data_IF_181256515949
#
_entry.id   IF_181256515949
#
_cell.length_a   1.000
_cell.length_b   1.000
_cell.length_c   1.000
_cell.angle_alpha   90.00
_cell.angle_beta   90.00
_cell.angle_gamma   90.00
#
_symmetry.space_group_name_H-M   'P 1'
#
loop_
_entity.id
_entity.type
_entity.pdbx_description
1 polymer ?
#
# COMPACT_ATOMS: atom_id res chain seq x y z
N UNK A 1 5.55 4.37 31.68
CA UNK A 1 5.74 4.07 29.93
C UNK A 1 5.33 5.54 29.35
N UNK A 2 6.34 6.14 28.43
CA UNK A 2 5.38 7.69 27.88
C UNK A 2 4.02 7.45 27.30
N UNK A 3 3.65 8.76 27.08
CA UNK A 3 2.20 8.46 27.07
C UNK A 3 1.98 8.36 25.53
N UNK A 4 1.00 7.25 24.90
CA UNK A 4 0.83 7.35 24.00
C UNK A 4 -0.35 7.52 22.93
N UNK A 5 -0.32 8.48 22.08
CA UNK A 5 -1.92 8.49 21.29
C UNK A 5 -2.18 8.10 19.66
N UNK A 6 -2.78 7.62 19.64
CA UNK A 6 -3.19 7.06 18.35
C UNK A 6 -4.10 8.41 17.57
N UNK A 7 -3.25 8.80 16.31
CA UNK A 7 -4.23 9.73 15.66
C UNK A 7 -4.29 9.07 14.46
N UNK A 8 -5.73 9.14 14.11
CA UNK A 8 -6.31 8.31 12.84
C UNK A 8 -6.53 9.39 11.55
N UNK A 9 -5.84 9.77 10.72
CA UNK A 9 -6.34 10.52 9.33
C UNK A 9 -7.47 9.96 8.92
N UNK A 10 -8.14 10.92 8.40
CA UNK A 10 -9.57 10.57 7.51
C UNK A 10 -9.99 11.75 6.67
N UNK A 11 -10.32 11.61 5.64
CA UNK A 11 -11.16 12.46 4.53
C UNK A 11 -12.33 12.07 3.53
N UNK A 12 -13.03 12.68 3.15
CA UNK A 12 -14.34 11.98 2.34
C UNK A 12 -13.76 12.18 1.29
N UNK A 13 -13.04 12.98 0.68
CA UNK A 13 -12.74 13.32 -0.69
C UNK A 13 -11.55 12.17 -1.17
N UNK A 14 -11.90 11.09 -1.08
CA UNK A 14 -11.03 9.82 -1.72
C UNK A 14 -11.81 9.77 -3.11
N UNK A 15 -10.63 9.59 -4.26
CA UNK A 15 -11.06 9.50 -5.73
C UNK A 15 -11.36 8.15 -6.05
N UNK A 16 -10.87 6.91 -5.20
CA UNK A 16 -11.22 5.65 -5.67
C UNK A 16 -12.26 4.83 -4.91
N UNK A 17 -12.45 5.35 -3.75
CA UNK A 17 -14.09 5.36 -3.07
C UNK A 17 -14.58 6.10 -2.76
N UNK A 18 -15.21 7.14 -3.26
CA UNK A 18 -15.99 8.11 -2.79
C UNK A 18 -16.58 8.06 -1.15
N UNK A 19 -16.67 8.61 -0.31
CA UNK A 19 -16.80 9.05 0.67
C UNK A 19 -16.55 7.43 1.66
N UNK A 20 -15.86 6.46 1.70
CA UNK A 20 -15.33 5.38 2.37
C UNK A 20 -15.26 5.94 3.51
N UNK A 21 -15.05 6.57 4.17
CA UNK A 21 -15.10 6.94 5.50
C UNK A 21 -16.28 6.97 6.52
N UNK A 22 -17.40 6.88 5.54
CA UNK A 22 -18.78 6.52 6.19
C UNK A 22 -19.51 6.07 5.93
N UNK A 23 -18.82 5.08 4.88
CA UNK A 23 -19.65 3.56 4.44
C UNK A 23 -20.03 2.60 5.75
N UNK A 24 -20.93 1.98 5.50
CA UNK A 24 -21.72 1.54 6.89
C UNK A 24 -20.49 -0.26 6.73
N UNK A 25 -20.05 -0.29 8.08
CA UNK A 25 -19.33 -1.64 8.21
C UNK A 25 -19.64 -1.95 9.98
N UNK A 26 -20.66 -3.25 9.89
CA UNK A 26 -20.92 -3.67 11.34
C UNK A 26 -22.09 -2.68 12.27
N UNK A 27 -23.01 -1.75 10.99
CA UNK A 27 -23.57 -0.93 11.61
C UNK A 27 -22.86 0.38 12.02
N UNK A 28 -21.92 0.68 11.92
CA UNK A 28 -21.41 1.82 12.04
C UNK A 28 -20.75 2.76 10.92
N UNK A 29 -20.68 3.85 10.46
CA UNK A 29 -19.40 4.63 10.29
C UNK A 29 -18.05 3.99 10.66
N UNK A 30 -17.63 3.76 8.65
CA UNK A 30 -16.24 2.73 8.95
C UNK A 30 -15.21 3.47 9.50
N UNK A 31 -14.92 5.26 9.62
CA UNK A 31 -14.01 6.01 10.92
C UNK A 31 -14.49 5.73 12.06
N UNK A 32 -15.88 5.36 12.51
CA UNK A 32 -16.17 5.40 13.73
C UNK A 32 -16.03 4.15 14.32
N UNK A 33 -16.27 2.55 13.28
CA UNK A 33 -15.43 1.37 14.01
C UNK A 33 -13.94 1.77 13.78
N UNK A 34 -13.14 2.29 12.78
CA UNK A 34 -11.20 2.62 12.73
C UNK A 34 -10.84 2.99 14.15
N UNK A 35 -12.01 4.28 14.67
CA UNK A 35 -11.16 4.70 15.98
C UNK A 35 -12.20 4.06 17.31
N UNK A 36 -12.72 2.86 17.06
CA UNK A 36 -12.90 2.45 18.36
C UNK A 36 -12.19 1.24 18.86
N UNK A 37 -12.03 0.55 17.20
CA UNK A 37 -10.92 -0.57 17.42
C UNK A 37 -9.69 -0.17 18.25
N UNK A 38 -9.12 1.17 17.43
CA UNK A 38 -7.91 1.47 17.58
C UNK A 38 -8.20 1.42 19.32
N UNK A 39 -8.73 2.02 20.04
CA UNK A 39 -9.17 2.71 21.31
C UNK A 39 -9.30 1.42 21.91
N UNK A 40 -9.51 -0.13 21.95
CA UNK A 40 -9.77 -1.24 22.21
C UNK A 40 -9.52 -1.74 23.41
N UNK A 41 -7.90 -0.85 23.59
CA UNK A 41 -7.34 -1.53 24.60
C UNK A 41 -6.86 -0.09 25.81
N UNK A 42 -7.90 1.01 25.34
CA UNK A 42 -7.58 2.45 26.42
C UNK A 42 -6.65 3.36 26.15
N UNK A 43 -5.76 3.19 24.59
CA UNK A 43 -4.88 3.88 24.36
C UNK A 43 -6.02 5.49 23.66
N UNK A 44 -5.18 6.34 24.03
CA UNK A 44 -5.82 7.98 23.71
C UNK A 44 -5.91 7.93 22.34
N UNK A 45 -7.36 7.94 21.52
CA UNK A 45 -6.99 7.96 20.21
C UNK A 45 -7.77 8.90 19.73
N UNK A 46 -7.13 9.82 18.72
CA UNK A 46 -8.33 10.98 18.20
C UNK A 46 -8.41 10.95 16.57
N UNK A 47 -9.01 11.77 15.91
CA UNK A 47 -9.38 11.57 14.49
C UNK A 47 -8.70 13.13 14.05
N UNK A 48 -7.93 13.16 12.93
CA UNK A 48 -7.60 13.89 12.21
C UNK A 48 -7.83 14.36 10.61
N UNK A 49 -9.71 15.38 10.60
CA UNK A 49 -9.82 15.75 9.48
C UNK A 49 -9.79 16.64 9.11
N UNK A 50 -10.25 17.38 7.93
CA UNK A 50 -9.80 18.64 6.80
C UNK A 50 -11.33 19.45 7.62
N UNK A 51 -11.40 20.55 7.62
CA UNK A 51 -12.42 22.09 7.91
C UNK A 51 -12.64 22.08 6.47
N UNK A 52 -12.63 21.62 5.40
CA UNK A 52 -13.01 21.32 4.27
C UNK A 52 -15.15 21.10 4.78
N UNK A 53 -15.84 21.67 4.16
CA UNK A 53 -16.80 21.33 4.30
C UNK A 53 -18.01 19.91 4.01
N UNK A 54 -16.89 19.31 3.22
CA UNK A 54 -17.43 18.01 2.72
C UNK A 54 -16.63 16.56 3.55
N UNK A 55 -15.61 17.09 4.77
CA UNK A 55 -15.76 16.55 5.83
C UNK A 55 -16.50 16.61 6.86
N UNK A 56 -17.12 17.92 7.09
CA UNK A 56 -18.19 17.66 8.34
C UNK A 56 -19.11 16.96 8.73
N UNK A 57 -19.08 15.99 7.78
CA UNK A 57 -20.49 14.78 7.92
C UNK A 57 -19.44 13.53 8.64
N UNK A 58 -17.81 13.43 8.60
CA UNK A 58 -17.20 12.81 9.64
C UNK A 58 -16.92 13.30 10.84
N UNK A 59 -16.75 14.84 10.72
CA UNK A 59 -16.63 15.33 12.22
C UNK A 59 -18.10 14.93 13.35
N UNK A 60 -19.19 15.26 12.62
CA UNK A 60 -20.59 14.74 13.01
C UNK A 60 -20.36 13.44 13.75
N UNK A 61 -20.61 12.35 12.62
CA UNK A 61 -20.36 11.01 13.04
C UNK A 61 -19.27 10.64 14.09
N UNK A 62 -18.36 11.24 14.51
CA UNK A 62 -17.52 11.05 15.50
C UNK A 62 -17.97 11.72 16.58
N UNK A 63 -18.82 12.73 16.77
CA UNK A 63 -19.11 13.64 17.59
C UNK A 63 -20.33 12.74 18.30
N UNK A 64 -20.81 12.32 17.11
CA UNK A 64 -22.05 11.22 17.46
C UNK A 64 -21.45 9.79 18.46
N UNK A 65 -20.60 9.99 18.44
CA UNK A 65 -20.11 9.01 18.82
C UNK A 65 -18.70 8.95 20.38
N UNK A 66 -19.31 10.53 20.85
CA UNK A 66 -17.93 10.69 21.23
C UNK A 66 -16.46 10.43 21.36
N UNK A 67 -16.31 10.52 20.32
CA UNK A 67 -14.68 10.27 19.82
C UNK A 67 -14.33 12.01 19.30
N UNK A 68 -13.18 12.26 19.89
CA UNK A 68 -12.24 13.33 19.91
C UNK A 68 -11.54 13.90 18.60
N UNK A 69 -12.12 14.72 17.77
CA UNK A 69 -12.08 15.06 16.26
C UNK A 69 -11.10 16.39 16.55
N UNK A 70 -9.97 16.50 15.60
CA UNK A 70 -8.86 17.40 15.50
C UNK A 70 -9.26 18.45 13.75
N UNK A 71 -9.88 19.58 13.26
CA UNK A 71 -9.92 19.60 11.90
C UNK A 71 -8.82 20.37 11.58
N UNK A 72 -8.30 20.95 10.99
CA UNK A 72 -7.55 21.81 10.20
C UNK A 72 -7.50 21.73 8.14
N UNK A 73 -6.51 22.17 7.83
CA UNK A 73 -6.32 22.49 6.29
C UNK A 73 -6.36 21.28 5.43
N UNK A 74 -6.78 21.08 4.61
CA UNK A 74 -7.37 19.87 3.69
C UNK A 74 -5.73 19.33 3.27
N UNK A 75 -5.05 20.17 3.06
CA UNK A 75 -3.49 19.09 2.26
C UNK A 75 -2.26 19.64 2.80
N UNK A 76 -2.45 19.76 4.17
CA UNK A 76 -2.07 20.07 5.50
C UNK A 76 -2.16 18.72 6.56
N UNK A 77 -1.69 17.31 6.18
CA UNK A 77 -2.01 16.31 7.04
C UNK A 77 -1.08 16.13 7.82
N UNK A 78 0.07 16.69 7.43
CA UNK A 78 1.11 16.97 8.93
C UNK A 78 1.11 17.94 9.84
N UNK A 79 0.49 19.23 9.45
CA UNK A 79 -0.06 19.81 10.21
C UNK A 79 -1.46 19.59 11.16
N UNK A 80 -2.50 18.91 10.23
CA UNK A 80 -3.41 18.09 11.47
C UNK A 80 -2.93 17.49 12.66
N UNK A 81 -1.77 16.69 12.54
CA UNK A 81 -1.27 15.24 13.48
C UNK A 81 -0.40 16.08 14.39
N UNK A 82 0.44 17.80 14.40
CA UNK A 82 1.00 18.48 15.30
C UNK A 82 -0.41 19.07 15.92
N UNK A 83 -1.49 19.66 15.23
CA UNK A 83 -2.40 19.97 16.55
C UNK A 83 -2.96 19.00 16.68
N UNK A 84 -3.07 18.17 16.29
CA UNK A 84 -3.71 16.62 17.53
C UNK A 84 -2.71 15.86 18.73
N UNK A 85 -1.56 16.59 18.69
CA UNK A 85 -0.31 16.25 19.64
C UNK A 85 -0.08 17.36 20.20
N UNK A 86 -0.49 18.41 19.84
CA UNK A 86 0.15 19.89 20.92
C UNK A 86 0.68 19.55 21.87
N UNK A 87 0.16 19.30 23.24
CA UNK A 87 -0.25 19.13 24.43
C UNK A 87 0.46 18.12 25.29
N UNK A 88 0.80 16.75 23.82
CA UNK A 88 2.05 15.96 24.16
C UNK A 88 3.59 16.53 24.64
N UNK A 89 3.86 15.83 25.35
CA UNK A 89 5.48 16.26 26.62
C UNK A 89 6.45 15.23 25.24
N UNK A 90 7.32 16.01 24.64
CA UNK A 90 8.63 15.27 24.41
C UNK A 90 8.60 13.78 24.58
N UNK A 91 9.22 12.86 24.33
CA UNK A 91 9.38 11.47 24.29
C UNK A 91 7.85 10.80 24.30
N UNK A 92 6.86 11.48 24.37
CA UNK A 92 5.70 10.82 23.72
C UNK A 92 5.36 10.08 22.67
N UNK A 93 4.78 9.31 22.17
CA UNK A 93 4.79 8.58 20.93
C UNK A 93 3.00 8.44 20.49
N UNK A 94 3.30 9.01 19.35
CA UNK A 94 2.15 8.85 18.12
C UNK A 94 2.02 7.81 17.31
N UNK A 95 0.74 7.36 17.00
CA UNK A 95 0.89 6.10 16.39
C UNK A 95 -0.40 6.68 15.08
N UNK A 96 0.31 6.65 13.83
CA UNK A 96 -0.21 7.54 12.95
C UNK A 96 -1.05 5.66 12.31
N UNK A 97 -2.14 6.13 11.68
CA UNK A 97 -3.54 5.29 11.26
C UNK A 97 -4.17 5.76 10.10
N UNK A 98 -4.67 5.19 9.71
CA UNK A 98 -5.77 5.62 8.17
C UNK A 98 -6.92 4.85 8.27
N UNK A 99 -8.40 5.95 8.13
CA UNK A 99 -9.60 5.34 8.60
C UNK A 99 -10.29 4.51 7.33
N UNK A 100 -9.09 3.97 6.49
CA UNK A 100 -9.71 2.58 4.94
C UNK A 100 -9.07 1.65 5.83
N UNK A 101 -8.57 1.37 6.58
CA UNK A 101 -7.76 0.25 7.46
C UNK A 101 -8.47 -0.52 8.84
N UNK A 102 -9.49 -0.77 8.08
CA UNK A 102 -10.30 -1.45 9.92
C UNK A 102 -9.87 -2.17 10.50
N UNK A 103 -8.63 -3.23 10.13
CA UNK A 103 -8.33 -4.33 10.91
C UNK A 103 -7.21 -3.98 12.05
N UNK A 104 -6.36 -2.80 11.44
CA UNK A 104 -5.43 -2.43 13.00
C UNK A 104 -6.86 -2.13 14.07
N UNK A 105 -5.68 -2.96 15.67
CA UNK A 105 -6.70 -2.77 16.48
C UNK A 105 -5.67 -2.06 18.05
N UNK A 106 -6.30 -1.57 19.05
CA UNK A 106 -5.29 -1.56 20.57
C UNK A 106 -4.40 -2.21 20.99
N UNK A 107 -4.06 -3.63 20.37
CA UNK A 107 -3.39 -4.80 20.38
C UNK A 107 -2.12 -4.78 19.28
N UNK A 108 -2.80 -4.79 17.99
CA UNK A 108 -1.19 -4.46 17.45
C UNK A 108 -0.62 -3.20 17.73
N UNK A 109 -1.12 -1.96 17.85
CA UNK A 109 -0.62 -0.69 18.21
C UNK A 109 0.18 -1.19 19.87
N UNK A 110 0.12 -1.79 20.50
CA UNK A 110 0.55 -2.03 21.58
C UNK A 110 1.72 -3.12 21.17
N UNK A 111 1.48 -4.00 20.57
CA UNK A 111 2.73 -4.40 20.12
C UNK A 111 4.13 -3.91 19.34
N UNK A 112 3.93 -3.06 18.48
CA UNK A 112 4.05 -2.37 17.70
C UNK A 112 4.94 -0.99 18.71
N UNK A 113 4.57 -0.38 19.67
CA UNK A 113 5.29 0.60 21.00
C UNK A 113 6.25 -0.52 21.48
N UNK A 114 5.73 -0.97 22.36
CA UNK A 114 6.41 -2.32 22.63
C UNK A 114 8.12 -2.77 22.06
N UNK A 115 7.62 -2.78 20.89
CA UNK A 115 8.81 -3.48 19.94
C UNK A 115 9.69 -2.11 19.42
N UNK A 116 9.02 -0.72 19.38
CA UNK A 116 9.51 0.32 19.15
C UNK A 116 10.47 1.22 20.22
N UNK A 117 9.82 0.75 21.63
CA UNK A 117 10.91 1.12 22.79
C UNK A 117 11.99 -0.06 23.25
N UNK A 118 11.32 -1.31 23.29
CA UNK A 118 12.72 -2.39 23.05
C UNK A 118 13.55 -2.45 22.63
N UNK A 119 13.49 -1.70 21.16
CA UNK A 119 15.05 -1.86 20.08
C UNK A 119 15.26 0.26 19.84
N UNK A 120 14.88 0.94 20.91
CA UNK A 120 14.99 2.60 21.52
C UNK A 120 14.68 3.12 19.62
N UNK A 121 14.13 2.91 19.08
CA UNK A 121 14.03 3.33 17.67
C UNK A 121 12.98 4.62 17.50
N UNK A 122 13.11 5.73 16.98
CA UNK A 122 12.60 6.92 16.40
C UNK A 122 11.29 6.70 15.97
N UNK A 123 11.20 5.59 14.85
CA UNK A 123 10.36 5.70 14.33
C UNK A 123 10.10 3.92 13.32
N UNK A 124 8.98 3.49 13.35
CA UNK A 124 8.52 2.45 13.47
C UNK A 124 7.53 2.18 12.53
N UNK A 125 7.75 1.49 11.15
CA UNK A 125 6.60 1.33 9.83
C UNK A 125 6.35 -0.27 9.59
N UNK A 126 4.70 -0.44 9.34
CA UNK A 126 4.82 -1.78 9.40
C UNK A 126 5.30 -2.21 8.27
N UNK A 127 6.23 -3.38 8.45
CA UNK A 127 7.37 -3.81 7.36
C UNK A 127 7.22 -5.22 7.29
N UNK A 128 6.63 -5.89 7.97
CA UNK A 128 6.21 -7.60 8.33
C UNK A 128 5.61 -7.72 6.60
N UNK A 129 6.55 -8.73 6.05
CA UNK A 129 6.08 -8.71 4.34
C UNK A 129 4.70 -9.80 4.37
N UNK A 130 4.58 -10.62 5.50
CA UNK A 130 3.90 -11.32 5.79
C UNK A 130 2.32 -10.69 5.66
N UNK A 131 2.26 -9.28 6.64
CA UNK A 131 0.36 -8.75 6.76
C UNK A 131 -0.23 -8.61 5.35
N UNK A 132 -1.31 -8.83 5.30
CA UNK A 132 -2.50 -8.42 4.54
C UNK A 132 -2.22 -6.60 3.97
N UNK A 133 -2.54 -6.32 3.18
CA UNK A 133 -2.24 -4.91 2.44
C UNK A 133 -3.33 -3.94 3.01
N UNK A 134 -3.21 -3.12 3.93
CA UNK A 134 -4.40 -2.45 4.54
C UNK A 134 -4.11 -2.89 6.00
N UNK A 135 -3.66 -3.95 6.76
CA UNK A 135 -2.88 -4.12 8.31
C UNK A 135 -1.73 -2.94 8.30
N UNK A 136 -1.68 -1.46 8.56
CA UNK A 136 -0.87 -1.26 9.06
C UNK A 136 -0.95 0.23 9.88
N UNK A 137 0.02 0.26 10.50
CA UNK A 137 0.03 1.59 11.44
C UNK A 137 2.00 2.22 11.68
N UNK A 138 1.55 3.20 11.57
CA UNK A 138 3.27 3.74 12.11
C UNK A 138 3.80 4.73 13.66
N UNK A 139 4.58 4.10 13.75
CA UNK A 139 4.41 4.66 15.75
C UNK A 139 6.20 5.47 15.28
N UNK A 140 6.03 6.61 15.95
CA UNK A 140 7.10 7.50 16.30
C UNK A 140 7.12 8.77 17.23
N UNK A 141 8.07 9.26 18.05
CA UNK A 141 8.04 9.80 19.10
C UNK A 141 7.04 11.21 18.48
N UNK A 142 6.86 12.22 19.20
CA UNK A 142 6.31 13.20 18.87
C UNK A 142 7.58 14.44 18.19
N UNK A 143 8.66 14.05 19.00
CA UNK A 143 9.72 15.36 18.53
C UNK A 143 10.06 14.93 17.55
N UNK A 144 10.37 13.68 16.72
CA UNK A 144 10.14 14.05 15.34
C UNK A 144 9.36 14.47 14.77
N UNK A 145 8.11 14.13 14.69
CA UNK A 145 6.84 14.49 13.67
C UNK A 145 7.10 16.45 14.48
N UNK A 146 7.30 17.27 15.26
CA UNK A 146 7.80 18.48 15.61
C UNK A 146 8.84 18.58 14.66
N UNK A 147 9.75 17.62 14.50
CA UNK A 147 10.78 18.39 13.81
C UNK A 147 10.18 18.05 12.45
N UNK A 148 9.81 17.54 11.94
CA UNK A 148 9.11 17.15 10.16
C UNK A 148 8.38 18.23 10.15
N UNK A 149 8.12 18.93 11.06
CA UNK A 149 6.82 19.83 10.59
C UNK A 149 7.53 21.63 10.36
N UNK A 150 9.20 21.36 11.20
CA UNK A 150 9.50 22.61 11.14
C UNK A 150 10.82 22.08 9.92
N UNK A 151 10.99 21.45 9.30
CA UNK A 151 12.29 20.97 8.60
C UNK A 151 11.42 20.33 7.04
N UNK A 152 10.61 20.27 6.66
CA UNK A 152 9.68 19.97 5.37
C UNK A 152 8.51 20.55 5.09
N UNK A 153 8.69 21.58 4.08
CA UNK A 153 7.60 22.40 3.08
C UNK A 153 7.35 21.56 2.32
N UNK A 154 7.68 20.63 1.47
CA UNK A 154 7.57 19.50 0.61
C UNK A 154 5.94 18.79 0.35
N UNK A 155 5.21 18.76 -0.19
CA UNK A 155 3.70 18.63 -0.14
C UNK A 155 3.64 17.45 -0.07
N UNK A 156 4.52 16.38 -0.61
CA UNK A 156 4.26 14.80 -0.40
C UNK A 156 4.46 14.63 1.15
N UNK A 157 5.81 15.36 1.89
CA UNK A 157 5.73 15.00 3.57
C UNK A 157 4.25 15.70 3.95
N UNK A 158 3.90 16.72 3.42
CA UNK A 158 3.14 17.29 4.56
C UNK A 158 1.47 16.42 4.02
N UNK A 159 1.27 15.46 2.83
CA UNK A 159 0.03 15.11 3.00
C UNK A 159 0.51 13.09 3.55
N UNK A 160 1.69 12.81 3.04
CA UNK A 160 2.41 11.57 4.14
C UNK A 160 2.69 11.36 5.39
N UNK A 161 2.65 12.72 5.82
CA UNK A 161 3.43 12.80 7.16
C UNK A 161 4.98 12.02 7.35
N UNK A 162 4.88 10.83 7.73
CA UNK A 162 5.97 10.20 7.65
C UNK A 162 7.36 10.14 6.62
N UNK A 163 6.81 10.54 5.65
CA UNK A 163 8.28 10.08 4.04
C UNK A 163 10.01 10.97 4.59
N UNK A 164 9.28 12.15 5.56
CA UNK A 164 10.49 12.74 6.08
C UNK A 164 11.74 12.29 7.12
N UNK A 165 10.84 11.18 7.79
CA UNK A 165 10.92 11.00 9.20
C UNK A 165 11.48 9.41 8.77
N UNK A 166 11.09 8.86 7.98
CA UNK A 166 11.64 7.99 7.81
C UNK A 166 13.43 8.34 6.72
N UNK A 167 13.12 9.07 5.89
CA UNK A 167 14.48 9.08 5.30
C UNK A 167 15.03 9.75 6.42
N UNK A 168 15.12 10.63 7.35
CA UNK A 168 16.16 10.80 8.22
C UNK A 168 16.81 10.19 9.36
N UNK A 169 15.48 8.19 10.17
CA UNK A 169 15.92 7.60 10.82
C UNK A 169 16.07 6.38 10.30
N UNK A 170 15.77 6.16 9.29
CA UNK A 170 15.14 5.08 8.62
C UNK A 170 14.27 4.26 9.15
N UNK A 171 14.02 3.47 8.51
CA UNK A 171 12.80 2.40 8.58
C UNK A 171 13.35 0.92 8.96
N UNK A 172 12.96 0.80 10.53
CA UNK A 172 12.77 -0.78 11.41
C UNK A 172 11.85 -1.34 10.43
N UNK A 173 12.20 -3.01 10.75
CA UNK A 173 10.92 -3.96 10.20
C UNK A 173 10.35 -4.71 11.59
N UNK A 174 9.43 -4.12 11.54
CA UNK A 174 8.42 -4.60 12.79
C UNK A 174 8.34 -5.61 12.19
N UNK A 175 7.67 -6.88 13.35
CA UNK A 175 7.93 -8.52 13.59
C UNK A 175 6.99 -9.09 14.50
N UNK A 176 5.66 -9.24 13.83
CA UNK A 176 4.70 -9.87 14.98
C UNK A 176 5.13 -11.42 14.54
N UNK A 177 4.64 -11.99 15.91
CA UNK A 177 5.12 -13.18 16.58
C UNK A 177 3.71 -13.94 16.08
N UNK A 178 2.44 -13.25 16.07
CA UNK A 178 1.09 -13.85 15.96
C UNK A 178 0.33 -14.46 15.00
N UNK A 179 1.32 -14.27 13.73
CA UNK A 179 0.92 -14.77 12.76
C UNK A 179 1.06 -16.30 12.30
N UNK A 180 -0.25 -16.91 12.50
CA UNK A 180 0.12 -18.46 12.13
C UNK A 180 0.65 -19.09 10.68
N UNK A 181 0.32 -18.41 9.25
CA UNK A 181 0.62 -18.26 8.81
C UNK A 181 0.95 -16.96 7.63
N UNK A 182 1.35 -17.16 6.31
CA UNK A 182 1.35 -16.08 5.52
C UNK A 182 0.43 -15.07 5.04
N UNK A 183 0.01 -14.00 5.10
CA UNK A 183 -0.87 -12.95 5.09
C UNK A 183 -0.75 -12.15 3.55
N UNK A 184 0.15 -11.98 2.97
CA UNK A 184 1.01 -11.33 2.16
C UNK A 184 -0.27 -10.71 0.87
N UNK A 185 -0.81 -12.11 0.68
CA UNK A 185 -1.54 -12.18 -0.48
C UNK A 185 -3.00 -11.18 -0.24
N UNK A 186 -3.40 -11.01 0.73
CA UNK A 186 -4.84 -10.91 1.38
C UNK A 186 -4.65 -9.12 1.17
N UNK A 187 -5.86 -8.66 1.29
CA UNK A 187 -5.76 -6.65 1.10
C UNK A 187 -7.28 -6.81 2.27
N UNK A 188 -7.39 -5.82 3.05
CA UNK A 188 -7.78 -5.87 4.42
C UNK A 188 -8.44 -4.12 4.35
N UNK A 189 -8.28 -3.52 3.28
CA UNK A 189 -8.41 -1.78 3.40
C UNK A 189 -9.60 -1.68 2.26
N UNK A 190 -9.94 -0.49 2.04
CA UNK A 190 -11.20 0.10 1.73
C UNK A 190 -10.97 0.93 0.27
N UNK A 191 -10.52 0.34 -0.70
CA UNK A 191 -10.29 1.41 -1.81
C UNK A 191 -10.96 1.41 -2.98
N UNK A 192 -11.64 0.17 -2.90
CA UNK A 192 -12.61 -0.09 -3.89
C UNK A 192 -13.95 -0.55 -3.26
N UNK A 193 -15.02 -0.84 -4.27
CA UNK A 193 -15.89 -1.30 -3.87
C UNK A 193 -16.19 -3.12 -3.55
N UNK A 194 -15.07 -3.79 -4.68
CA UNK A 194 -14.83 -5.02 -3.98
C UNK A 194 -13.97 -5.08 -2.29
N UNK A 195 -12.88 -4.51 -2.20
CA UNK A 195 -12.40 -4.45 -0.67
C UNK A 195 -13.73 -4.13 0.19
N UNK A 196 -14.31 -3.27 0.00
CA UNK A 196 -15.45 -2.93 1.07
C UNK A 196 -16.36 -4.24 1.53
N UNK A 197 -16.91 -4.64 0.37
CA UNK A 197 -17.80 -5.90 0.41
C UNK A 197 -16.95 -7.19 0.95
N UNK A 198 -16.02 -7.13 0.65
CA UNK A 198 -15.01 -8.11 1.61
C UNK A 198 -14.84 -7.81 2.99
N UNK A 199 -14.64 -6.44 2.93
CA UNK A 199 -14.20 -5.91 4.54
C UNK A 199 -15.82 -6.15 5.44
N UNK A 200 -16.75 -5.77 4.76
CA UNK A 200 -18.04 -6.02 5.19
C UNK A 200 -18.28 -7.81 5.52
N UNK A 201 -18.12 -8.33 4.53
CA UNK A 201 -18.53 -10.07 4.93
C UNK A 201 -17.51 -10.58 6.07
N UNK A 202 -16.74 -9.70 6.24
CA UNK A 202 -15.51 -10.14 7.49
C UNK A 202 -16.35 -9.95 8.15
N UNK A 203 -16.83 -8.41 8.89
CA UNK A 203 -16.89 -7.70 10.08
C UNK A 203 -18.67 -8.75 10.10
N UNK A 204 -19.18 -9.21 9.11
CA UNK A 204 -20.81 -9.74 9.17
C UNK A 204 -20.57 -11.26 10.35
N UNK A 205 -19.39 -11.66 10.25
CA UNK A 205 -18.92 -13.14 10.89
C UNK A 205 -18.50 -12.92 12.19
N UNK A 206 -18.27 -11.64 12.28
CA UNK A 206 -17.49 -11.19 13.89
C UNK A 206 -18.47 -10.79 14.99
N UNK A 207 -18.86 -11.37 15.97
CA UNK A 207 -19.77 -11.09 17.43
C UNK A 207 -19.54 -9.69 17.37
N UNK A 208 -18.31 -9.32 17.94
CA UNK A 208 -18.07 -7.74 18.66
C UNK A 208 -16.85 -7.20 17.39
N UNK A 209 -17.26 -7.00 16.70
CA UNK A 209 -16.72 -5.81 15.83
C UNK A 209 -15.18 -4.95 16.20
N UNK A 210 -15.84 -4.39 18.01
CA UNK A 210 -14.47 -3.72 18.17
C UNK A 210 -13.67 -4.41 18.95
N UNK A 211 -13.91 -5.43 19.72
CA UNK A 211 -13.01 -6.45 20.49
C UNK A 211 -12.59 -7.23 19.66
N UNK A 212 -13.23 -7.60 18.02
CA UNK A 212 -12.06 -8.74 17.39
C UNK A 212 -10.78 -8.58 17.40
N UNK A 213 -9.63 -9.14 17.20
CA UNK A 213 -8.78 -9.01 17.40
C UNK A 213 -7.97 -8.83 15.63
N UNK A 214 -7.05 -8.07 15.54
CA UNK A 214 -6.50 -8.17 14.09
C UNK A 214 -6.33 -9.17 13.59
N UNK A 215 -5.88 -10.17 14.06
CA UNK A 215 -5.54 -11.18 13.84
C UNK A 215 -6.55 -12.47 13.39
N UNK A 216 -8.14 -12.34 15.01
CA UNK A 216 -8.82 -12.94 13.86
C UNK A 216 -9.70 -12.40 12.25
N UNK A 217 -9.58 -11.35 12.54
CA UNK A 217 -10.08 -10.29 11.62
C UNK A 217 -9.18 -10.88 10.37
N UNK A 218 -7.87 -11.05 10.02
CA UNK A 218 -7.26 -11.54 9.34
C UNK A 218 -7.37 -12.97 8.87
N UNK A 219 -7.54 -13.89 9.61
CA UNK A 219 -7.79 -15.38 9.49
C UNK A 219 -9.12 -15.40 9.15
N UNK A 220 -10.03 -14.53 9.48
CA UNK A 220 -11.66 -14.27 8.87
C UNK A 220 -11.53 -13.79 7.43
N UNK A 221 -10.86 -13.12 7.01
CA UNK A 221 -10.47 -12.57 5.38
C UNK A 221 -9.85 -14.02 4.72
N UNK A 222 -8.91 -14.50 5.24
CA UNK A 222 -8.07 -15.87 4.55
C UNK A 222 -9.17 -16.74 4.30
N UNK A 223 -10.00 -17.28 5.47
CA UNK A 223 -11.29 -18.40 5.42
C UNK A 223 -12.35 -17.67 4.06
N UNK A 224 -12.72 -16.37 4.79
CA UNK A 224 -13.44 -16.24 3.01
C UNK A 224 -13.41 -16.13 1.92
N UNK A 225 -11.53 -15.99 1.90
CA UNK A 225 -10.99 -16.05 0.43
C UNK A 225 -10.42 -16.86 -0.49
N UNK A 226 -10.19 -17.90 0.78
CA UNK A 226 -10.03 -19.28 0.70
C UNK A 226 -10.93 -20.22 0.26
N UNK A 227 -11.92 -19.83 0.39
CA UNK A 227 -13.66 -20.31 0.41
C UNK A 227 -14.11 -20.29 -0.52
N UNK A 228 -13.80 -18.95 -1.33
CA UNK A 228 -14.29 -17.96 -2.41
C UNK A 228 -13.07 -18.16 -3.68
N UNK A 229 -13.37 -19.55 -3.78
CA UNK A 229 -12.69 -19.06 -5.69
C UNK A 229 -11.07 -19.55 -5.55
N UNK A 230 -11.11 -20.22 -7.02
CA UNK A 230 -9.42 -20.56 -7.54
C UNK A 230 -8.25 -19.74 -7.20
N UNK A 231 -7.17 -20.35 -6.66
CA UNK A 231 -6.17 -19.61 -6.03
C UNK A 231 -4.60 -20.63 -6.73
N UNK A 232 -4.28 -19.37 -7.61
CA UNK A 232 -3.07 -20.33 -8.52
C UNK A 232 -1.95 -20.85 -7.56
N UNK A 233 -1.37 -21.68 -7.74
CA UNK A 233 -0.36 -22.47 -6.79
C UNK A 233 1.12 -21.93 -6.78
N UNK A 234 1.67 -21.48 -5.71
CA UNK A 234 3.17 -21.40 -5.69
C UNK A 234 4.16 -22.29 -5.95
N UNK A 235 5.27 -22.20 -6.13
CA UNK A 235 6.86 -22.42 -6.16
C UNK A 235 7.88 -22.29 -5.39
N UNK A 236 8.10 -22.56 -5.53
CA UNK A 236 9.65 -21.82 -4.67
C UNK A 236 10.66 -22.93 -5.22
N UNK A 237 11.38 -22.35 -6.25
CA UNK A 237 12.62 -22.80 -6.45
C UNK A 237 13.69 -21.61 -6.27
N UNK A 238 15.16 -21.78 -5.98
CA UNK A 238 16.07 -21.11 -5.93
C UNK A 238 16.24 -19.53 -5.12
N UNK A 239 15.46 -19.89 -3.95
CA UNK A 239 15.05 -18.75 -2.70
C UNK A 239 14.35 -17.59 -3.18
N UNK A 240 12.96 -17.96 -4.26
CA UNK A 240 11.85 -17.18 -4.42
C UNK A 240 11.06 -17.97 -4.83
N UNK A 241 9.56 -17.49 -4.45
CA UNK A 241 8.64 -17.75 -4.46
C UNK A 241 8.03 -17.30 -5.38
N UNK A 242 7.25 -18.27 -6.54
CA UNK A 242 6.31 -17.27 -8.00
C UNK A 242 4.96 -18.24 -8.03
N UNK A 243 4.39 -17.85 -8.24
CA UNK A 243 2.85 -18.45 -8.96
C UNK A 243 3.28 -19.21 -10.15
N UNK A 244 2.67 -20.21 -10.22
CA UNK A 244 2.60 -21.25 -11.20
C UNK A 244 2.25 -20.93 -12.36
N UNK A 245 1.23 -19.61 -12.42
CA UNK A 245 0.97 -18.78 -14.02
C UNK A 245 1.75 -17.65 -13.72
N UNK A 246 2.35 -17.35 -14.72
CA UNK A 246 2.78 -15.51 -15.02
C UNK A 246 1.85 -15.31 -16.50
N UNK A 247 1.45 -13.69 -15.76
CA UNK A 247 0.82 -12.59 -16.78
C UNK A 247 1.67 -11.87 -17.80
N UNK A 248 1.25 -12.30 -19.04
CA UNK A 248 2.06 -12.01 -20.19
C UNK A 248 1.31 -10.64 -20.29
N UNK A 249 1.75 -9.16 -20.36
CA UNK A 249 1.25 -8.29 -20.67
C UNK A 249 1.60 -7.46 -22.51
N UNK A 250 1.60 -7.98 -23.35
CA UNK A 250 2.25 -7.75 -24.44
C UNK A 250 0.77 -6.95 -25.23
N UNK A 251 -0.72 -8.11 -25.05
CA UNK A 251 -1.94 -7.27 -25.71
C UNK A 251 -2.59 -6.28 -24.47
N UNK A 252 -1.81 -5.73 -23.74
CA UNK A 252 -2.69 -5.16 -22.59
C UNK A 252 -1.41 -3.40 -22.76
N UNK A 253 -0.51 -3.60 -23.81
CA UNK A 253 0.06 -2.28 -23.94
C UNK A 253 0.14 -1.97 -25.73
N UNK A 254 -0.20 -2.81 -26.33
CA UNK A 254 -0.26 -2.66 -28.31
C UNK A 254 -0.91 -3.71 -28.50
N UNK A 255 -1.43 -3.78 -29.76
CA UNK A 255 -2.42 -4.36 -30.92
C UNK A 255 -1.48 -5.68 -30.44
N UNK A 256 -1.87 -6.32 -30.12
CA UNK A 256 -0.82 -8.03 -29.93
C UNK A 256 -1.38 -9.24 -30.15
N UNK A 257 -1.74 -10.38 -30.26
CA UNK A 257 -2.03 -11.62 -30.29
C UNK A 257 -2.91 -12.27 -31.76
N UNK A 258 -2.41 -13.19 -32.37
CA UNK A 258 -3.08 -13.83 -33.63
C UNK A 258 -5.08 -14.15 -33.36
N UNK A 259 -5.07 -14.48 -31.79
CA UNK A 259 -6.35 -14.38 -31.42
C UNK A 259 -7.57 -13.51 -31.02
N UNK A 260 -6.61 -12.28 -30.97
CA UNK A 260 -6.97 -11.17 -30.46
C UNK A 260 -8.37 -10.18 -31.51
N UNK A 261 -9.51 -10.20 -31.32
CA UNK A 261 -10.58 -9.78 -31.91
C UNK A 261 -11.30 -8.37 -31.21
N UNK A 262 -10.16 -8.00 -29.98
CA UNK A 262 -11.07 -6.64 -29.57
C UNK A 262 -9.72 -5.60 -29.59
N UNK A 263 -8.98 -5.90 -29.85
CA UNK A 263 -8.04 -4.94 -30.07
C UNK A 263 -7.01 -4.92 -28.84
N UNK A 264 -6.40 -3.68 -28.51
CA UNK A 264 -6.03 -3.12 -27.27
C UNK A 264 -6.51 -2.75 -26.16
N UNK A 265 -6.75 -3.60 -25.02
CA UNK A 265 -8.08 -2.81 -24.01
C UNK A 265 -7.92 -1.94 -23.46
N UNK A 266 -8.68 -1.40 -23.03
CA UNK A 266 -9.24 -0.04 -22.12
C UNK A 266 -7.68 -0.42 -20.84
N UNK A 267 -7.44 1.01 -20.06
CA UNK A 267 -6.49 1.26 -18.99
C UNK A 267 -7.52 0.27 -18.08
N UNK A 268 -8.17 0.45 -17.70
CA UNK A 268 -9.57 0.32 -16.85
C UNK A 268 -9.47 -1.39 -16.66
N UNK A 269 -9.74 -1.81 -18.15
CA UNK A 269 -9.68 -3.19 -17.99
C UNK A 269 -8.44 -3.72 -18.35
N UNK A 270 -7.27 -3.09 -18.64
CA UNK A 270 -6.04 -3.98 -17.87
C UNK A 270 -5.66 -4.29 -17.19
N UNK A 271 -5.85 -2.49 -15.73
CA UNK A 271 -5.74 -2.67 -14.56
C UNK A 271 -6.61 -3.51 -13.90
N UNK A 272 -8.17 -4.34 -14.11
CA UNK A 272 -9.05 -5.02 -13.64
C UNK A 272 -8.29 -6.77 -14.16
N UNK A 273 -7.96 -6.62 -15.16
CA UNK A 273 -7.10 -7.67 -15.28
C UNK A 273 -6.13 -8.22 -14.63
N UNK A 274 -5.38 -7.42 -14.30
CA UNK A 274 -3.99 -7.40 -13.67
C UNK A 274 -4.47 -7.30 -12.06
N UNK A 275 -5.41 -6.89 -11.45
CA UNK A 275 -5.84 -6.93 -10.02
C UNK A 275 -6.61 -8.12 -9.96
N UNK A 276 -7.19 -8.47 -10.51
CA UNK A 276 -7.74 -10.43 -10.50
C UNK A 276 -6.96 -11.46 -10.60
N UNK A 277 -5.93 -10.86 -11.17
CA UNK A 277 -4.86 -11.94 -11.51
C UNK A 277 -4.09 -12.06 -10.23
N UNK A 278 -3.87 -10.70 -9.33
CA UNK A 278 -3.12 -10.61 -8.71
C UNK A 278 -3.77 -11.09 -7.21
N UNK A 279 -5.28 -10.76 -7.20
CA UNK A 279 -5.95 -11.00 -6.25
C UNK A 279 -6.69 -12.50 -6.56
N UNK A 280 -6.13 -13.69 -7.41
CA UNK A 280 -6.02 -15.05 -7.19
C UNK A 280 -4.81 -15.52 -7.17
N UNK A 281 -3.85 -14.61 -6.37
CA UNK A 281 -2.74 -15.03 -6.14
C UNK A 281 -1.34 -15.08 -6.70
N UNK A 282 -1.49 -14.23 -8.35
CA UNK A 282 -0.24 -14.54 -9.44
C UNK A 282 0.12 -13.54 -8.17
N UNK A 283 1.36 -13.61 -8.62
CA UNK A 283 2.92 -12.70 -8.14
C UNK A 283 4.24 -12.42 -9.47
N UNK A 284 3.72 -13.15 -10.49
CA UNK A 284 4.79 -12.97 -11.28
C UNK A 284 4.16 -12.16 -12.88
N UNK A 285 4.72 -11.17 -13.28
CA UNK A 285 4.07 -10.25 -14.47
C UNK A 285 5.12 -10.12 -15.53
N UNK A 286 5.26 -10.96 -16.66
CA UNK A 286 6.38 -10.70 -17.95
C UNK A 286 5.51 -9.36 -18.51
N UNK A 287 6.79 -8.70 -18.69
CA UNK A 287 6.66 -7.16 -19.47
C UNK A 287 7.56 -6.80 -20.79
N UNK A 288 7.61 -5.91 -21.10
CA UNK A 288 8.28 -5.44 -22.03
C UNK A 288 8.66 -4.20 -22.27
N UNK A 289 9.45 -3.54 -22.69
CA UNK A 289 9.69 -2.03 -22.79
C UNK A 289 8.66 -1.84 -24.37
N UNK A 290 9.11 -2.81 -25.01
CA UNK A 290 8.49 -2.76 -26.54
C UNK A 290 7.38 -2.75 -26.55
N UNK A 291 6.32 -3.54 -25.47
CA UNK A 291 5.38 -4.23 -25.19
C UNK A 291 4.34 -2.43 -25.00
N UNK A 292 4.39 -0.96 -26.01
CA UNK A 292 3.66 0.11 -26.02
C UNK A 292 3.38 0.68 -24.46
N UNK A 293 2.16 0.14 -24.28
CA UNK A 293 2.03 1.08 -22.65
C UNK A 293 1.59 0.46 -21.92
N UNK A 294 1.62 -1.03 -22.04
CA UNK A 294 2.12 -2.01 -20.81
C UNK A 294 2.41 -2.07 -19.16
N UNK A 295 3.85 -1.26 -19.33
CA UNK A 295 4.38 -0.81 -18.26
C UNK A 295 3.50 0.36 -17.29
N UNK A 296 3.28 0.91 -18.10
CA UNK A 296 1.71 2.42 -17.45
C UNK A 296 0.97 1.48 -16.74
N UNK A 297 0.17 0.84 -17.37
CA UNK A 297 -0.63 -0.34 -17.17
C UNK A 297 -0.42 -0.79 -15.64
N UNK A 298 0.46 -1.60 -15.98
CA UNK A 298 0.87 -2.08 -14.59
C UNK A 298 1.42 -1.11 -13.38
N UNK A 299 1.87 -0.20 -13.69
CA UNK A 299 2.08 0.80 -12.86
C UNK A 299 0.45 1.37 -12.21
N UNK A 300 -0.22 1.75 -13.28
CA UNK A 300 -1.45 1.73 -12.64
C UNK A 300 -2.41 0.97 -11.76
N UNK A 301 -2.06 -0.32 -12.07
CA UNK A 301 -2.63 -1.51 -11.59
C UNK A 301 -2.18 -1.36 -10.06
N UNK A 302 -0.89 -1.54 -10.27
CA UNK A 302 -0.67 -1.24 -8.84
C UNK A 302 -0.39 -0.70 -8.08
N UNK A 303 -0.71 0.91 -8.43
CA UNK A 303 -0.93 2.08 -7.51
C UNK A 303 -1.94 1.59 -6.05
N UNK A 304 -1.59 1.62 -5.01
CA UNK A 304 -1.63 1.30 -3.82
C UNK A 304 -2.34 -0.06 -3.71
N UNK A 305 -0.70 -1.35 -4.52
CA UNK A 305 -0.53 -2.39 -3.91
C UNK A 305 0.37 -2.66 -2.85
N UNK A 306 0.57 -3.83 -1.95
CA UNK A 306 2.00 -4.17 -1.74
C UNK A 306 3.24 -4.75 -3.26
N UNK A 307 3.77 -3.88 -3.51
CA UNK A 307 4.22 -4.46 -4.36
C UNK A 307 5.46 -5.30 -3.99
N UNK A 308 5.90 -5.29 -2.67
CA UNK A 308 7.30 -6.29 -2.62
C UNK A 308 6.96 -7.78 -2.72
N UNK A 309 5.66 -8.30 -3.13
CA UNK A 309 5.86 -10.14 -3.27
C UNK A 309 5.84 -10.04 -4.78
N UNK A 310 4.99 -8.74 -5.43
CA UNK A 310 4.85 -8.94 -7.58
C UNK A 310 6.08 -8.72 -7.45
N UNK A 311 6.85 -9.82 -8.57
CA UNK A 311 7.85 -9.69 -9.10
C UNK A 311 7.63 -9.22 -10.81
N UNK A 312 7.33 -7.98 -10.71
CA UNK A 312 7.49 -7.53 -12.58
C UNK A 312 9.00 -7.65 -13.40
N UNK A 313 8.96 -8.80 -13.94
CA UNK A 313 10.37 -8.64 -14.76
C UNK A 313 9.53 -8.20 -16.41
N UNK A 314 11.05 -7.14 -16.98
CA UNK A 314 10.72 -6.74 -17.79
C UNK A 314 12.01 -7.01 -18.84
N UNK A 315 11.39 -6.77 -20.14
CA UNK A 315 12.82 -6.86 -21.39
C UNK A 315 13.15 -5.56 -21.78
N UNK A 316 14.17 -4.81 -22.63
CA UNK A 316 14.86 -4.05 -22.68
C UNK A 316 14.37 -3.55 -23.92
N UNK A 317 14.54 -2.18 -24.32
CA UNK A 317 13.89 -2.24 -25.82
C UNK A 317 14.46 -2.75 -26.59
N UNK A 318 13.74 -3.21 -27.82
CA UNK A 318 13.96 -3.90 -28.87
C UNK A 318 15.52 -3.23 -29.46
N UNK A 319 15.83 -2.22 -29.54
CA UNK A 319 16.58 -1.19 -30.29
C UNK A 319 16.83 -1.31 -31.52
N UNK A 320 15.85 -1.23 -32.09
CA UNK A 320 15.15 -1.35 -33.69
C UNK A 320 16.03 0.15 -34.39
N UNK A 321 16.44 0.71 -33.67
CA UNK A 321 17.10 2.20 -34.22
C UNK A 321 19.02 1.78 -33.97
N UNK A 322 19.21 0.57 -33.52
CA UNK A 322 20.79 0.31 -33.55
C UNK A 322 21.22 -0.51 -34.69
N UNK A 323 22.09 -0.29 -35.44
CA UNK A 323 23.17 -0.78 -35.86
C UNK A 323 24.17 -2.05 -34.97
N UNK A 324 24.49 -2.80 -36.34
CA UNK A 324 25.67 -3.92 -35.12
C UNK A 324 26.80 -3.66 -34.49
N UNK A 325 27.44 -2.56 -35.63
CA UNK A 325 28.32 -1.77 -35.61
C UNK A 325 28.23 0.00 -34.81
N UNK A 326 27.38 -0.06 -34.36
CA UNK A 326 26.42 1.42 -33.43
C UNK A 326 27.56 1.79 -32.36
N UNK A 327 28.48 2.65 -32.32
CA UNK A 327 29.63 3.35 -31.23
C UNK A 327 28.70 2.76 -29.99
N UNK A 328 29.43 1.80 -28.93
CA UNK A 328 29.40 1.26 -27.78
C UNK A 328 29.11 2.28 -27.04
N UNK A 329 29.19 3.60 -26.85
CA UNK A 329 29.00 4.95 -26.02
C UNK A 329 27.12 4.93 -26.07
N UNK A 330 26.76 5.10 -27.69
CA UNK A 330 25.15 5.01 -27.52
C UNK A 330 24.25 3.85 -27.63
N UNK A 331 25.23 2.88 -27.84
CA UNK A 331 24.15 1.29 -27.38
C UNK A 331 23.75 1.72 -25.54
N UNK A 332 25.02 1.89 -25.21
CA UNK A 332 25.24 1.89 -23.92
C UNK A 332 24.25 2.98 -23.18
N UNK A 333 24.30 4.30 -23.63
CA UNK A 333 23.23 5.05 -23.47
C UNK A 333 21.70 5.09 -24.02
N UNK A 334 21.38 4.02 -25.00
CA UNK A 334 20.06 3.45 -25.40
C UNK A 334 19.43 2.66 -24.35
N UNK A 335 20.49 1.33 -23.51
CA UNK A 335 20.16 0.78 -22.87
C UNK A 335 19.83 1.41 -21.50
N UNK A 336 20.53 2.59 -20.99
CA UNK A 336 20.35 3.44 -20.06
C UNK A 336 19.10 3.88 -19.73
N UNK A 337 18.86 4.68 -21.65
CA UNK A 337 17.24 5.23 -21.66
C UNK A 337 16.54 4.32 -21.27
N UNK A 338 16.33 2.77 -21.90
CA UNK A 338 15.80 1.66 -21.60
C UNK A 338 15.34 2.05 -20.36
N UNK A 339 16.17 1.74 -19.56
CA UNK A 339 15.90 1.03 -18.17
C UNK A 339 15.83 2.07 -17.19
N UNK A 340 16.02 3.37 -17.65
CA UNK A 340 15.19 4.13 -17.26
C UNK A 340 14.08 4.27 -17.06
N UNK A 341 13.67 4.81 -18.69
CA UNK A 341 11.88 4.65 -18.85
C UNK A 341 11.35 3.39 -18.33
N UNK A 342 11.71 2.18 -17.95
CA UNK A 342 11.22 1.27 -17.45
C UNK A 342 10.58 1.49 -15.93
N UNK A 343 11.86 1.51 -15.61
CA UNK A 343 12.03 2.46 -13.71
C UNK A 343 10.69 3.29 -14.00
N UNK A 344 10.96 4.20 -14.44
CA UNK A 344 9.95 5.69 -14.29
C UNK A 344 8.51 5.06 -14.70
N UNK A 345 8.24 4.06 -15.64
CA UNK A 345 6.64 3.73 -15.98
C UNK A 345 6.32 2.68 -15.65
N UNK A 346 7.20 1.40 -14.56
CA UNK A 346 6.18 1.41 -13.48
C UNK A 346 6.82 1.58 -12.12
N UNK A 347 7.17 2.72 -12.00
CA UNK A 347 7.10 3.10 -10.50
C UNK A 347 7.24 2.70 -9.90
N UNK A 348 9.24 2.18 -10.40
CA UNK A 348 10.24 1.72 -9.59
C UNK A 348 11.49 1.97 -9.53
N UNK A 349 11.99 1.80 -8.29
CA UNK A 349 13.74 2.37 -8.01
C UNK A 349 14.31 2.09 -8.49
N UNK A 350 14.71 0.57 -9.18
CA UNK A 350 14.74 -0.17 -9.46
C UNK A 350 14.61 -1.72 -9.92
N UNK A 351 14.65 -2.05 -11.60
CA UNK A 351 14.15 -3.39 -12.19
C UNK A 351 14.24 -4.69 -10.96
N UNK A 352 13.62 -5.76 -10.79
CA UNK A 352 13.41 -6.63 -9.66
C UNK A 352 14.32 -8.14 -11.29
N UNK A 353 13.97 -7.37 -12.36
CA UNK A 353 14.15 -8.20 -13.15
C UNK A 353 14.12 -7.96 -14.62
N UNK A 354 15.63 -7.64 -15.45
CA UNK A 354 15.53 -7.43 -16.36
C UNK A 354 16.08 -8.20 -17.46
N UNK A 355 15.40 -8.70 -18.22
CA UNK A 355 15.75 -9.65 -19.78
C UNK A 355 16.05 -8.63 -20.80
N UNK A 356 16.79 -9.69 -21.63
CA UNK A 356 17.16 -9.06 -23.35
C UNK A 356 15.59 -9.38 -23.73
N UNK A 357 15.38 -7.96 -25.12
CA UNK A 357 14.21 -8.64 -25.57
C UNK A 357 14.36 -9.41 -26.58
N UNK A 358 15.63 -9.17 -27.65
CA UNK A 358 16.13 -10.32 -28.47
C UNK A 358 17.68 -10.67 -27.86
N UNK A 359 17.16 -12.21 -28.27
CA UNK A 359 18.20 -12.80 -27.91
C UNK A 359 19.87 -13.03 -28.52
N UNK A 360 19.74 -12.07 -29.59
CA UNK A 360 20.81 -12.05 -30.62
C UNK A 360 21.55 -10.97 -30.23
N UNK A 361 20.80 -9.85 -29.32
CA UNK A 361 21.49 -8.51 -28.15
C UNK A 361 22.41 -9.43 -27.75
N UNK A 362 22.59 -10.72 -26.72
CA UNK A 362 23.73 -11.40 -26.41
C UNK A 362 24.53 -11.39 -26.49
N UNK A 363 25.16 -11.40 -28.17
CA UNK A 363 26.18 -11.33 -29.26
C UNK A 363 26.44 -10.18 -30.05
N UNK A 364 25.66 -9.69 -29.92
CA UNK A 364 25.67 -8.01 -30.52
C UNK A 364 26.14 -7.21 -29.97
N UNK A 365 26.87 -5.78 -30.23
CA UNK A 365 27.10 -4.81 -29.47
C UNK A 365 28.61 -5.31 -28.41
N UNK A 366 29.91 -6.33 -28.77
CA UNK A 366 30.55 -6.52 -27.94
C UNK A 366 30.04 -7.68 -26.60
N UNK A 367 29.05 -8.42 -26.53
CA UNK A 367 27.87 -8.59 -25.75
C UNK A 367 27.59 -7.72 -24.66
#
# INVERSE_FOLDING_TARGET
MPKVRIVIQSRLTSSRLPAKALLPVAGMPAVVLCALRAANTGIETVVATSVDASDDLIAEALSGAGIVCYRGPLDDVLGRFQAATADLEPGSLVVRMTADNLFPDGLLVREMVDFLLAKRLKYLGPNDHRLPYGLSAEVFTVDVLREACRETAQPYDREHVTPWIRAKYGSAVFKTQRLDRDYSGFRCTMDTLEDYLKVVKVFDNVRDPIKASWVDLCAGLAALEDGSAFRLPRRKKGGFEYSELTLGTAQLGMEYGIANRYGKPTVEAAVEIIRRAIGSGLNSIDTARGYGEAELRIYEALKGENKGWIMVITKLDPLEGMERDSPLKSVCAAVDASVYRSCRDLGLRRLPGLLLHRWEHRYAFQG
#
